data_IF_487966740193
#
_entry.id   IF_487966740193
#
_cell.length_a   1.000
_cell.length_b   1.000
_cell.length_c   1.000
_cell.angle_alpha   90.00
_cell.angle_beta   90.00
_cell.angle_gamma   90.00
#
_symmetry.space_group_name_H-M   'P 1'
#
loop_
_entity.id
_entity.type
_entity.pdbx_description
1 polymer ?
#
# COMPACT_ATOMS: atom_id res chain seq x y z
N UNK A 1 17.68 -0.84 16.69
CA UNK A 1 16.62 -0.18 15.76
C UNK A 1 17.16 0.84 14.89
N UNK A 2 17.24 0.73 13.74
CA UNK A 2 17.87 1.33 12.66
C UNK A 2 16.72 2.59 12.64
N UNK A 3 16.80 3.62 12.59
CA UNK A 3 15.60 5.12 12.09
C UNK A 3 14.77 4.34 11.02
N UNK A 4 13.66 3.90 10.94
CA UNK A 4 12.61 3.38 10.64
C UNK A 4 11.51 5.00 9.94
N UNK A 5 11.63 5.27 8.85
CA UNK A 5 10.09 6.45 8.40
C UNK A 5 9.66 5.49 7.75
N UNK A 6 8.48 6.31 7.52
CA UNK A 6 7.42 5.97 5.98
C UNK A 6 8.00 6.88 5.04
N UNK A 7 7.54 6.36 4.28
CA UNK A 7 7.99 7.33 2.75
C UNK A 7 6.89 8.63 2.84
N UNK A 8 7.32 10.02 3.15
CA UNK A 8 6.33 10.66 3.27
C UNK A 8 5.88 11.50 1.89
N UNK A 9 6.86 11.67 0.84
CA UNK A 9 6.26 11.59 -0.87
C UNK A 9 5.02 10.69 -1.22
N UNK A 10 5.91 9.15 -0.84
CA UNK A 10 4.67 8.52 -1.31
C UNK A 10 3.26 8.08 -0.54
N UNK A 11 3.30 9.02 0.76
CA UNK A 11 2.06 9.13 1.07
C UNK A 11 0.97 10.41 0.64
N UNK A 12 2.16 11.60 0.59
CA UNK A 12 1.46 12.74 -0.70
C UNK A 12 1.01 12.21 -1.64
N UNK A 13 1.67 11.93 -2.55
CA UNK A 13 1.17 11.09 -4.18
C UNK A 13 -0.30 10.64 -3.93
N UNK A 14 -0.31 9.57 -2.84
CA UNK A 14 -0.87 9.20 -2.98
C UNK A 14 -2.47 10.11 -2.49
N UNK A 15 -2.06 10.40 -1.33
CA UNK A 15 -3.82 11.84 -0.70
C UNK A 15 -4.07 12.04 -1.40
N UNK A 16 -3.02 13.10 -2.31
CA UNK A 16 -3.45 13.95 -3.01
C UNK A 16 -4.43 13.46 -4.33
N UNK A 17 -4.03 12.55 -4.78
CA UNK A 17 -4.83 11.72 -6.03
C UNK A 17 -5.94 11.36 -5.83
N UNK A 18 -6.69 10.83 -4.67
CA UNK A 18 -7.16 10.38 -4.02
C UNK A 18 -8.54 11.31 -3.51
N UNK A 19 -7.86 12.20 -2.98
CA UNK A 19 -8.46 13.63 -2.62
C UNK A 19 -9.01 13.83 -3.76
N UNK A 20 -8.20 14.52 -4.84
CA UNK A 20 -9.14 14.74 -6.36
C UNK A 20 -9.64 13.56 -6.71
N UNK A 21 -9.80 12.93 -6.63
CA UNK A 21 -10.79 11.67 -7.16
C UNK A 21 -12.04 11.59 -6.16
N UNK A 22 -12.16 12.23 -4.85
CA UNK A 22 -13.08 12.56 -3.99
C UNK A 22 -13.07 11.64 -3.07
N UNK A 23 -12.44 11.01 -3.13
CA UNK A 23 -12.25 9.90 -1.37
C UNK A 23 -11.56 10.55 -0.55
N UNK A 24 -12.45 9.97 0.60
CA UNK A 24 -11.53 10.29 1.54
C UNK A 24 -10.59 9.32 2.31
N UNK A 25 -9.43 9.59 3.01
CA UNK A 25 -8.53 8.99 3.16
C UNK A 25 -8.56 8.78 5.01
N UNK A 26 -8.74 7.76 5.64
CA UNK A 26 -7.87 7.69 6.75
C UNK A 26 -6.62 6.63 6.83
N UNK A 27 -5.75 7.18 8.10
CA UNK A 27 -4.55 6.80 8.31
C UNK A 27 -4.40 5.80 9.27
N UNK A 28 -3.86 4.56 9.12
CA UNK A 28 -4.03 3.47 10.39
C UNK A 28 -2.76 3.21 10.39
N UNK A 29 -2.03 2.63 11.94
CA UNK A 29 -0.62 2.33 11.79
C UNK A 29 -0.59 0.84 12.93
N UNK A 30 0.04 0.06 13.38
CA UNK A 30 0.14 -1.30 14.29
C UNK A 30 -0.59 -0.46 15.82
N UNK A 31 0.25 0.74 15.70
CA UNK A 31 0.02 0.96 17.35
C UNK A 31 -0.87 2.29 17.91
N UNK A 32 -1.54 2.87 16.27
CA UNK A 32 -2.00 4.04 16.39
C UNK A 32 -0.73 4.98 16.74
N UNK A 33 -2.25 6.18 16.61
CA UNK A 33 -1.14 7.63 17.28
C UNK A 33 0.27 8.35 15.86
N UNK A 34 1.41 8.97 16.09
CA UNK A 34 2.12 10.06 15.77
C UNK A 34 3.12 8.82 14.86
N UNK A 35 3.23 8.60 13.39
CA UNK A 35 3.99 8.14 12.42
C UNK A 35 5.50 8.83 11.86
N UNK A 36 6.48 8.21 12.37
CA UNK A 36 7.83 8.81 12.10
C UNK A 36 8.35 9.56 10.95
N UNK A 37 8.31 10.88 10.50
CA UNK A 37 8.90 11.03 9.32
C UNK A 37 10.52 11.86 9.83
N UNK A 38 11.19 11.05 8.88
CA UNK A 38 12.46 11.48 9.05
C UNK A 38 12.99 12.95 8.15
N UNK A 39 13.50 13.81 8.64
CA UNK A 39 13.39 15.07 7.53
C UNK A 39 14.25 14.71 6.44
N UNK A 40 15.73 14.17 7.19
CA UNK A 40 16.46 13.52 5.86
C UNK A 40 15.87 12.78 4.70
N UNK A 41 14.77 12.18 5.04
CA UNK A 41 13.74 11.49 3.29
C UNK A 41 12.61 12.03 2.93
N UNK A 42 12.65 13.38 3.32
CA UNK A 42 11.85 14.28 2.85
C UNK A 42 12.39 14.21 1.68
N UNK A 43 11.44 14.25 0.23
CA UNK A 43 12.69 14.57 -1.13
C UNK A 43 11.58 16.53 -1.18
N UNK A 44 12.41 17.21 -1.74
CA UNK A 44 12.07 18.06 -2.49
C UNK A 44 11.13 18.38 -3.05
N UNK A 45 10.55 17.41 -3.54
CA UNK A 45 9.06 17.93 -4.66
C UNK A 45 7.93 17.85 -3.68
N UNK A 46 7.98 17.42 -2.43
CA UNK A 46 6.66 17.56 -1.29
C UNK A 46 7.77 17.64 -0.06
N UNK A 47 8.36 18.56 0.39
CA UNK A 47 8.99 19.13 1.16
C UNK A 47 7.93 19.99 1.70
N UNK A 48 7.08 21.07 1.33
CA UNK A 48 6.63 22.04 1.58
C UNK A 48 4.81 21.67 2.22
N UNK A 49 4.63 19.97 1.36
CA UNK A 49 3.67 19.76 2.40
C UNK A 49 3.63 19.23 3.80
N UNK A 50 5.11 19.31 4.65
CA UNK A 50 5.15 19.19 5.70
C UNK A 50 4.72 19.89 6.75
N UNK A 51 4.45 21.32 6.25
CA UNK A 51 3.45 22.64 6.84
C UNK A 51 2.16 22.48 6.59
N UNK A 52 1.47 21.10 5.68
CA UNK A 52 0.06 20.99 5.70
C UNK A 52 -0.64 20.33 6.44
N UNK A 53 -1.14 20.77 7.55
CA UNK A 53 -2.04 20.55 8.41
C UNK A 53 -3.05 19.50 8.46
N UNK A 54 -3.76 19.28 6.93
CA UNK A 54 -4.51 18.35 6.87
C UNK A 54 -3.92 16.73 6.76
N UNK A 55 -2.58 16.50 5.74
CA UNK A 55 -2.26 15.45 5.84
C UNK A 55 -1.39 15.00 6.91
N UNK A 56 -0.50 16.23 7.81
CA UNK A 56 0.35 15.63 9.13
C UNK A 56 -0.61 15.63 10.05
N UNK A 57 -1.53 16.31 10.30
CA UNK A 57 -2.72 15.95 11.38
C UNK A 57 -2.91 14.13 10.87
N UNK A 58 -3.43 13.56 9.82
CA UNK A 58 -3.60 12.38 9.73
C UNK A 58 -2.59 11.54 10.13
N UNK A 59 -1.01 12.08 9.78
CA UNK A 59 0.13 11.39 9.65
C UNK A 59 0.64 11.37 11.10
N UNK A 60 0.28 11.85 12.13
CA UNK A 60 0.36 12.17 13.76
C UNK A 60 -0.58 11.88 14.72
N UNK A 61 -1.98 11.24 14.02
CA UNK A 61 -2.78 10.72 15.00
C UNK A 61 -3.43 9.65 14.06
N UNK A 62 -2.69 8.54 13.56
CA UNK A 62 -3.49 7.36 12.66
C UNK A 62 -4.29 6.47 13.86
N UNK A 63 -4.74 5.93 13.36
CA UNK A 63 -5.94 5.17 14.17
C UNK A 63 -5.29 3.95 14.24
N UNK A 64 -5.63 3.63 15.39
CA UNK A 64 -5.37 1.71 15.63
C UNK A 64 -6.26 0.90 14.79
N UNK A 65 -5.70 0.01 14.74
CA UNK A 65 -6.33 -1.21 13.75
C UNK A 65 -7.65 -1.09 14.51
N UNK A 66 -8.15 -1.87 15.64
CA UNK A 66 -9.43 -1.40 16.65
C UNK A 66 -10.51 -0.69 16.24
N UNK A 67 -9.83 0.60 15.48
CA UNK A 67 -10.71 2.10 15.56
C UNK A 67 -11.60 1.74 14.49
N UNK A 68 -10.96 1.06 13.22
CA UNK A 68 -11.26 0.92 12.03
C UNK A 68 -12.31 0.30 11.67
N UNK A 69 -13.76 0.67 11.09
CA UNK A 69 -14.95 -0.41 10.47
C UNK A 69 -14.45 -0.66 8.54
N UNK A 70 -13.98 -1.58 8.44
CA UNK A 70 -13.60 -2.06 7.15
C UNK A 70 -15.06 -1.87 6.16
N UNK A 71 -15.74 -2.16 6.52
CA UNK A 71 -17.33 -2.06 5.85
C UNK A 71 -17.20 -0.59 5.21
N UNK A 72 -16.43 0.35 5.63
CA UNK A 72 -16.74 2.16 5.34
C UNK A 72 -15.74 1.98 3.77
N UNK A 73 -14.67 1.32 4.04
CA UNK A 73 -13.36 0.98 2.78
C UNK A 73 -13.62 0.71 1.38
N UNK A 74 -13.29 1.22 0.44
CA UNK A 74 -13.65 0.87 -0.70
C UNK A 74 -11.95 0.17 -0.95
N UNK A 75 -10.61 0.66 -0.54
CA UNK A 75 -9.38 0.10 -0.97
C UNK A 75 -8.43 0.32 0.05
N UNK A 76 -7.91 -0.20 0.08
CA UNK A 76 -6.32 -0.41 1.16
C UNK A 76 -5.12 -0.02 0.26
N UNK A 77 -4.40 1.38 0.85
CA UNK A 77 -3.20 1.45 0.44
C UNK A 77 -1.56 1.57 1.05
N UNK A 78 -1.14 0.25 0.99
CA UNK A 78 0.05 -0.07 1.82
C UNK A 78 1.29 1.00 1.47
N UNK A 79 1.69 2.15 2.04
CA UNK A 79 2.64 2.78 1.92
C UNK A 79 3.97 2.16 2.13
N UNK A 80 4.88 2.25 1.31
CA UNK A 80 6.66 2.08 1.70
C UNK A 80 7.01 2.81 2.16
N UNK A 81 8.38 3.11 2.52
CA UNK A 81 9.73 3.39 3.67
C UNK A 81 10.59 2.21 4.27
N UNK A 82 11.56 2.53 4.80
CA UNK A 82 11.79 0.65 5.76
C UNK A 82 11.20 0.47 6.59
N UNK A 83 10.08 1.48 7.01
CA UNK A 83 9.25 0.76 8.44
C UNK A 83 7.95 -0.42 7.93
N UNK A 84 7.73 -0.20 6.42
CA UNK A 84 7.00 -1.26 6.25
C UNK A 84 6.98 -2.31 6.54
N UNK A 85 8.22 -3.58 6.59
CA UNK A 85 8.42 -4.61 6.59
C UNK A 85 8.75 -4.88 8.36
N UNK A 86 8.45 -4.10 9.02
CA UNK A 86 7.94 -3.84 10.34
C UNK A 86 6.54 -4.06 10.50
N UNK A 87 6.42 -4.80 11.99
CA UNK A 87 5.12 -4.86 12.68
C UNK A 87 4.07 -4.59 11.87
N UNK A 88 3.66 -4.13 10.18
CA UNK A 88 2.90 -4.41 9.74
C UNK A 88 2.25 -5.59 8.54
N UNK A 89 2.98 -6.64 8.30
CA UNK A 89 3.20 -7.53 7.57
C UNK A 89 2.70 -8.78 8.47
N UNK A 90 2.80 -8.83 9.90
CA UNK A 90 2.26 -9.70 10.76
C UNK A 90 1.33 -9.27 11.94
N UNK A 91 0.67 -8.23 11.91
CA UNK A 91 -0.59 -7.52 11.95
C UNK A 91 -1.76 -8.34 11.78
N UNK A 92 -2.37 -9.08 12.74
CA UNK A 92 -3.52 -10.11 12.63
C UNK A 92 -5.16 -8.73 12.19
N UNK A 93 -4.96 -7.43 12.71
CA UNK A 93 -6.07 -6.84 12.58
C UNK A 93 -5.93 -6.05 10.91
N UNK A 94 -4.97 -5.65 10.87
CA UNK A 94 -4.54 -5.22 9.39
C UNK A 94 -4.77 -5.88 8.29
N UNK A 95 -4.40 -7.17 8.36
CA UNK A 95 -4.73 -8.12 7.57
C UNK A 95 -6.25 -8.82 7.61
N UNK A 96 -6.71 -8.36 8.80
CA UNK A 96 -8.39 -8.56 9.03
C UNK A 96 -9.09 -7.20 8.06
N UNK A 97 -8.57 -6.31 8.21
CA UNK A 97 -9.28 -5.19 7.59
C UNK A 97 -9.46 -5.04 5.86
N UNK A 98 -7.57 -5.40 5.76
CA UNK A 98 -7.22 -5.84 4.39
C UNK A 98 -8.12 -6.62 3.62
N UNK A 99 -8.22 -7.50 3.99
CA UNK A 99 -8.96 -8.89 3.64
C UNK A 99 -11.07 -8.72 3.97
N UNK A 100 -11.17 -8.11 4.39
CA UNK A 100 -12.50 -7.68 4.70
C UNK A 100 -12.97 -6.22 3.28
N UNK A 101 -12.05 -5.87 3.08
CA UNK A 101 -12.02 -4.81 2.03
C UNK A 101 -12.15 -5.60 0.74
N UNK A 102 -11.12 -6.22 0.64
CA UNK A 102 -10.98 -7.24 -0.78
C UNK A 102 -12.23 -8.49 -1.11
N UNK A 103 -12.61 -9.65 -0.11
CA UNK A 103 -13.61 -10.47 -0.41
C UNK A 103 -15.02 -9.82 0.17
N UNK A 104 -15.31 -8.80 0.83
CA UNK A 104 -16.68 -8.24 1.54
C UNK A 104 -17.09 -7.34 0.42
N UNK A 105 -16.02 -6.53 0.59
CA UNK A 105 -16.86 -5.11 0.08
C UNK A 105 -16.42 -5.69 -1.91
N UNK A 106 -15.65 -6.18 -1.96
CA UNK A 106 -15.20 -6.34 -3.17
C UNK A 106 -13.99 -4.93 -3.99
N UNK A 107 -13.44 -4.65 -2.63
CA UNK A 107 -12.84 -3.16 -2.88
C UNK A 107 -11.47 -3.96 -3.55
N UNK A 108 -9.90 -2.70 -3.50
CA UNK A 108 -8.87 -2.65 -3.58
C UNK A 108 -7.87 -3.10 -2.83
N UNK A 109 -6.82 -3.73 -3.05
CA UNK A 109 -5.46 -4.04 -2.38
C UNK A 109 -4.66 -3.47 -3.14
N UNK A 110 -3.69 -2.29 -2.29
CA UNK A 110 -2.86 -1.63 -3.25
C UNK A 110 -1.70 -1.52 -2.46
N UNK A 111 -0.41 -1.53 -2.84
CA UNK A 111 0.92 -1.00 -2.62
C UNK A 111 1.93 -0.62 -3.33
N UNK A 112 2.70 0.25 -2.65
CA UNK A 112 3.88 0.61 -2.81
C UNK A 112 5.06 0.11 -2.73
N UNK A 113 6.35 0.42 -3.53
CA UNK A 113 8.08 -0.14 -2.71
C UNK A 113 8.12 -0.98 -1.89
N UNK A 114 8.25 -0.52 -0.43
CA UNK A 114 8.29 -1.57 0.72
C UNK A 114 6.71 -1.65 1.48
N UNK A 115 5.84 -0.96 0.58
CA UNK A 115 4.33 -1.24 1.22
C UNK A 115 4.22 -2.57 0.67
N UNK A 116 4.53 -3.10 -0.26
CA UNK A 116 4.51 -4.45 -0.59
C UNK A 116 4.44 -5.68 0.17
N UNK A 117 5.26 -5.50 1.40
CA UNK A 117 5.37 -6.14 2.91
C UNK A 117 3.86 -6.44 3.32
N UNK A 118 3.10 -5.41 3.60
CA UNK A 118 1.79 -5.67 3.66
C UNK A 118 0.83 -6.59 3.75
N UNK A 119 1.15 -7.11 2.02
CA UNK A 119 0.57 -8.06 1.10
C UNK A 119 0.93 -8.92 1.47
N UNK A 120 2.53 -9.40 1.83
CA UNK A 120 3.19 -11.02 1.73
C UNK A 120 2.15 -12.23 2.80
N UNK A 121 1.33 -11.82 3.35
CA UNK A 121 1.00 -12.41 4.47
C UNK A 121 -0.71 -12.66 4.21
N UNK A 122 -1.38 -11.67 3.47
CA UNK A 122 -2.54 -11.58 3.28
C UNK A 122 -2.90 -13.05 3.15
N UNK A 123 -4.45 -13.68 3.26
CA UNK A 123 -4.53 -15.18 3.24
C UNK A 123 -6.40 -14.68 2.86
N UNK A 124 -6.89 -14.99 1.48
CA UNK A 124 -8.17 -15.58 1.43
C UNK A 124 -9.22 -16.41 2.39
N UNK A 125 -10.11 -16.28 1.86
CA UNK A 125 -11.44 -16.93 2.80
C UNK A 125 -10.58 -19.21 2.66
N UNK A 126 -10.33 -18.88 1.97
CA UNK A 126 -9.63 -20.57 0.90
C UNK A 126 -8.65 -20.62 1.92
N UNK A 127 -7.80 -19.94 2.75
CA UNK A 127 -6.29 -20.01 3.20
C UNK A 127 -5.20 -19.92 1.75
N UNK A 128 -5.52 -19.81 0.76
CA UNK A 128 -4.37 -19.61 -0.12
C UNK A 128 -3.71 -18.23 -0.28
N UNK A 129 -2.77 -17.59 -0.37
CA UNK A 129 -2.08 -15.98 -0.01
C UNK A 129 -3.08 -15.49 -1.32
N UNK A 130 -3.51 -14.18 -1.21
CA UNK A 130 -3.84 -13.31 -2.07
C UNK A 130 -3.01 -12.82 -3.10
N UNK A 131 -1.26 -12.83 -3.11
CA UNK A 131 -0.80 -12.60 -3.91
C UNK A 131 -0.38 -14.12 -4.97
N UNK A 132 -0.49 -15.30 -4.35
CA UNK A 132 -1.06 -16.51 -5.48
C UNK A 132 -1.14 -16.55 -6.83
N UNK A 133 -0.91 -16.76 -7.63
CA UNK A 133 -0.70 -16.30 -9.29
C UNK A 133 -1.34 -14.97 -9.56
N UNK A 134 -1.14 -14.35 -8.80
CA UNK A 134 -1.06 -12.69 -9.10
C UNK A 134 0.51 -12.13 -9.98
N UNK A 135 0.38 -11.24 -10.72
CA UNK A 135 1.24 -10.19 -11.16
C UNK A 135 1.15 -9.34 -9.80
N UNK A 136 2.44 -9.24 -9.27
CA UNK A 136 3.11 -8.52 -8.46
C UNK A 136 4.44 -7.42 -8.59
N UNK A 137 4.60 -6.38 -8.09
CA UNK A 137 5.30 -5.18 -8.05
C UNK A 137 5.75 -5.14 -6.64
N UNK A 138 7.08 -4.45 -6.40
CA UNK A 138 6.90 -3.96 -4.88
C UNK A 138 8.79 -3.47 -5.24
N UNK A 139 9.42 -3.03 -4.24
CA UNK A 139 11.02 -2.67 -3.69
C UNK A 139 11.55 -4.09 -4.19
N UNK A 140 12.33 -4.10 -5.06
CA UNK A 140 12.92 -5.87 -4.84
C UNK A 140 14.17 -5.78 -3.99
N UNK A 141 15.11 -6.81 -3.51
CA UNK A 141 16.11 -6.71 -2.80
C UNK A 141 17.42 -6.49 -3.98
N UNK A 142 17.36 -6.65 -5.35
CA UNK A 142 18.47 -6.00 -6.13
C UNK A 142 18.30 -4.69 -5.86
N UNK A 143 17.75 -3.69 -5.88
CA UNK A 143 17.58 -2.29 -5.40
C UNK A 143 18.00 -2.22 -4.23
N UNK A 144 18.00 -2.88 -3.41
CA UNK A 144 18.41 -2.05 -1.68
C UNK A 144 20.02 -2.33 -2.11
N UNK A 145 20.21 -1.76 -1.09
CA UNK A 145 22.18 -1.42 -1.15
C UNK A 145 22.07 -2.64 0.21
N UNK A 146 22.79 -3.74 0.00
CA UNK A 146 22.99 -4.87 0.31
C UNK A 146 23.64 -5.05 1.56
N UNK A 147 24.92 -4.04 1.22
CA UNK A 147 26.24 -3.82 2.40
C UNK A 147 25.50 -3.57 3.69
N UNK A 148 24.66 -2.38 3.63
CA UNK A 148 23.93 -1.53 4.60
C UNK A 148 23.57 -2.04 5.63
N UNK A 149 23.28 -1.66 6.57
CA UNK A 149 23.08 -2.18 7.85
C UNK A 149 21.71 -2.60 8.28
N UNK A 150 21.00 -1.73 7.40
CA UNK A 150 19.74 -2.14 7.49
C UNK A 150 19.25 -3.28 6.88
N UNK A 151 19.67 -3.88 5.42
CA UNK A 151 19.42 -4.36 4.99
C UNK A 151 19.46 -5.99 5.55
N UNK A 152 20.39 -6.20 6.37
CA UNK A 152 20.54 -7.09 7.31
C UNK A 152 19.93 -7.16 8.78
N UNK A 153 19.28 -6.47 8.67
CA UNK A 153 17.85 -6.41 9.58
C UNK A 153 16.80 -7.08 8.89
N UNK A 154 16.14 -6.98 7.78
CA UNK A 154 15.31 -7.22 7.29
C UNK A 154 14.80 -8.81 7.76
N UNK A 155 13.72 -8.53 8.33
CA UNK A 155 12.96 -10.46 8.05
C UNK A 155 12.64 -10.62 7.48
N UNK A 156 12.87 -10.14 5.78
CA UNK A 156 12.27 -11.26 5.25
C UNK A 156 12.51 -10.03 3.65
N UNK A 157 13.12 -10.84 2.05
CA UNK A 157 13.17 -9.99 0.94
C UNK A 157 11.85 -10.10 0.28
N UNK A 158 11.22 -9.06 -0.18
CA UNK A 158 9.90 -8.48 -0.89
C UNK A 158 10.08 -9.86 -2.11
N UNK A 159 10.32 -9.49 -2.93
CA UNK A 159 10.65 -10.35 -4.03
C UNK A 159 10.17 -12.41 -3.76
N UNK A 160 11.75 -12.26 -2.90
CA UNK A 160 11.60 -13.79 -2.55
C UNK A 160 10.29 -14.26 -1.71
N UNK A 161 9.57 -13.48 -0.70
CA UNK A 161 8.53 -14.11 -0.43
C UNK A 161 7.32 -13.75 -1.19
N UNK A 162 7.20 -12.84 -2.11
CA UNK A 162 5.89 -12.90 -3.00
C UNK A 162 6.04 -13.98 -4.06
N UNK A 163 7.23 -14.87 -4.41
CA UNK A 163 7.44 -15.66 -5.29
C UNK A 163 7.15 -17.29 -4.74
N UNK A 164 7.63 -17.42 -3.09
CA UNK A 164 7.35 -18.29 -1.99
C UNK A 164 6.10 -18.58 -2.00
N UNK A 165 5.39 -17.41 -2.20
CA UNK A 165 3.94 -17.15 -1.58
C UNK A 165 3.03 -17.68 -2.98
N UNK A 166 3.47 -17.73 -4.08
CA UNK A 166 2.88 -18.43 -5.41
C UNK A 166 2.71 -16.89 -6.17
N UNK A 167 3.22 -15.97 -5.69
CA UNK A 167 2.86 -14.46 -6.69
C UNK A 167 3.91 -14.55 -8.11
N UNK A 168 3.56 -14.13 -8.45
CA UNK A 168 4.67 -13.96 -10.08
C UNK A 168 5.38 -12.15 -9.79
N UNK A 169 6.57 -12.00 -9.69
CA UNK A 169 6.95 -10.66 -8.95
C UNK A 169 7.58 -10.11 -10.45
N UNK A 170 7.55 -8.75 -10.87
CA UNK A 170 7.72 -8.16 -12.15
C UNK A 170 9.01 -6.77 -11.19
N UNK A 171 9.50 -6.27 -11.88
CA UNK A 171 10.29 -4.90 -11.44
C UNK A 171 11.34 -4.78 -13.09
N UNK A 172 11.20 -3.11 -13.24
CA UNK A 172 12.52 -2.79 -13.88
C UNK A 172 13.56 -2.72 -13.29
N UNK A 173 14.82 -2.20 -13.98
CA UNK A 173 15.97 -2.40 -13.24
C UNK A 173 16.56 -1.09 -12.95
N UNK A 174 15.63 -0.02 -13.55
CA UNK A 174 15.97 1.50 -13.43
C UNK A 174 14.53 1.41 -12.34
N UNK A 175 15.02 3.10 -12.22
CA UNK A 175 14.20 3.95 -11.05
C UNK A 175 13.05 4.03 -12.01
N UNK A 176 12.87 4.33 -13.18
CA UNK A 176 11.35 4.48 -13.40
C UNK A 176 9.75 3.95 -12.73
N UNK A 177 8.89 4.63 -13.22
CA UNK A 177 7.62 4.21 -12.55
C UNK A 177 7.24 2.66 -13.13
N UNK A 178 7.47 1.51 -12.45
CA UNK A 178 6.49 0.94 -12.74
C UNK A 178 5.50 0.40 -11.70
N UNK A 179 4.59 -0.25 -12.66
CA UNK A 179 3.09 -0.72 -11.71
C UNK A 179 2.21 -2.03 -12.50
N UNK A 180 2.35 -2.99 -11.33
CA UNK A 180 1.10 -3.96 -11.81
C UNK A 180 -0.31 -4.19 -11.15
N UNK A 181 -0.89 -4.24 -12.41
CA UNK A 181 -2.79 -3.90 -11.80
C UNK A 181 -2.90 -5.63 -12.33
N UNK A 182 -3.48 -6.46 -11.51
CA UNK A 182 -3.37 -7.90 -11.41
C UNK A 182 -5.21 -7.90 -10.50
N UNK A 183 -6.29 -7.61 -11.68
CA UNK A 183 -7.72 -7.65 -11.29
C UNK A 183 -7.80 -6.26 -10.11
N UNK A 184 -8.32 -6.41 -9.42
CA UNK A 184 -8.17 -5.57 -7.83
C UNK A 184 -7.15 -5.49 -6.96
N UNK A 185 -5.89 -5.97 -7.39
CA UNK A 185 -4.72 -6.08 -6.67
C UNK A 185 -3.40 -4.99 -7.43
N UNK A 186 -3.37 -4.09 -7.10
CA UNK A 186 -2.54 -2.70 -7.98
C UNK A 186 -1.31 -2.56 -7.19
N UNK A 187 -0.29 -2.63 -7.68
CA UNK A 187 1.42 -2.25 -6.75
C UNK A 187 2.14 -2.18 -7.82
N UNK A 188 3.05 -0.83 -6.97
CA UNK A 188 4.20 -0.60 -7.40
C UNK A 188 5.50 -0.39 -7.17
N UNK A 189 6.74 -0.32 -7.87
CA UNK A 189 7.89 -0.79 -7.74
C UNK A 189 8.57 0.22 -6.62
N UNK A 190 8.84 1.09 -6.72
CA UNK A 190 9.51 2.28 -6.06
C UNK A 190 8.98 4.30 -5.81
N UNK A 191 9.49 4.82 -5.25
CA UNK A 191 8.85 6.04 -4.94
C UNK A 191 8.12 6.81 -6.32
N UNK A 192 8.63 6.73 -7.26
CA UNK A 192 8.18 7.23 -8.70
C UNK A 192 7.05 6.66 -9.00
N UNK A 193 6.58 5.18 -8.43
CA UNK A 193 5.39 4.55 -8.74
C UNK A 193 4.45 5.07 -8.14
N UNK A 194 4.56 6.01 -6.85
CA UNK A 194 2.98 6.04 -5.96
C UNK A 194 2.11 6.44 -6.22
N UNK A 195 2.16 7.83 -7.69
CA UNK A 195 1.02 8.15 -8.02
C UNK A 195 0.18 7.48 -9.23
N UNK A 196 1.24 7.25 -9.83
CA UNK A 196 0.64 5.63 -10.73
C UNK A 196 0.30 4.50 -10.03
N UNK A 197 0.39 4.33 -9.00
CA UNK A 197 -0.36 3.35 -8.40
C UNK A 197 -1.61 3.72 -7.69
N UNK A 198 -1.92 5.04 -7.26
CA UNK A 198 -3.10 5.70 -6.70
C UNK A 198 -4.25 6.09 -8.17
N UNK A 199 -3.31 6.49 -9.33
CA UNK A 199 -4.57 6.65 -10.37
C UNK A 199 -4.95 5.48 -10.82
N UNK A 200 -4.37 4.35 -11.00
CA UNK A 200 -4.85 2.81 -11.05
C UNK A 200 -5.86 2.68 -10.03
N UNK A 201 -5.44 2.42 -8.76
CA UNK A 201 -6.21 2.05 -7.79
C UNK A 201 -7.95 3.14 -8.26
N UNK A 202 -8.11 4.19 -8.36
CA UNK A 202 -8.86 5.07 -8.66
C UNK A 202 -9.90 4.54 -10.00
N UNK A 203 -8.91 4.33 -11.15
CA UNK A 203 -9.79 3.85 -11.95
C UNK A 203 -10.56 2.17 -11.66
N UNK A 204 -9.72 1.70 -10.98
CA UNK A 204 -9.95 0.24 -10.57
C UNK A 204 -11.61 0.35 -9.92
N UNK A 205 -11.22 1.28 -9.09
CA UNK A 205 -13.05 2.15 -8.44
C UNK A 205 -13.91 2.15 -8.77
N UNK A 206 -13.29 3.15 -9.87
CA UNK A 206 -14.46 3.76 -11.26
C UNK A 206 -15.15 2.73 -12.07
N UNK A 207 -14.37 1.80 -12.39
CA UNK A 207 -14.90 0.37 -12.82
C UNK A 207 -16.12 -0.33 -12.68
N UNK A 208 -15.06 -0.74 -11.22
CA UNK A 208 -16.15 -1.60 -10.46
C UNK A 208 -17.63 -0.82 -9.82
N UNK A 209 -17.60 0.35 -10.00
CA UNK A 209 -18.61 1.44 -9.43
C UNK A 209 -19.51 1.15 -11.13
N UNK A 210 -19.06 1.80 -11.82
CA UNK A 210 -19.84 1.60 -13.46
C UNK A 210 -19.95 0.19 -14.19
N UNK A 211 -19.77 -1.00 -13.48
CA UNK A 211 -20.53 -2.49 -13.57
C UNK A 211 -21.72 -2.93 -12.22
N UNK A 212 -21.64 -1.88 -11.14
CA UNK A 212 -22.75 -2.11 -10.17
C UNK A 212 -23.77 -1.53 -11.03
N UNK A 213 -23.75 -0.25 -11.46
CA UNK A 213 -24.85 0.31 -11.72
C UNK A 213 -25.73 -0.48 -12.84
N UNK A 214 -24.56 -0.93 -13.87
CA UNK A 214 -25.19 -1.56 -14.97
C UNK A 214 -25.99 -2.65 -15.26
N UNK A 215 -25.29 -3.86 -14.06
CA UNK A 215 -26.16 -4.49 -13.57
C UNK A 215 -27.78 -4.23 -12.64
N UNK A 216 -28.09 -3.36 -12.85
CA UNK A 216 -29.78 -2.70 -11.95
C UNK A 216 -30.54 -2.25 -13.34
N UNK A 217 -29.80 -2.20 -14.13
CA UNK A 217 -30.89 -1.88 -15.58
C UNK A 217 -31.63 -2.98 -16.26
N UNK A 218 -31.42 -4.05 -16.14
CA UNK A 218 -31.98 -5.05 -16.53
C UNK A 218 -33.17 -5.91 -16.03
N UNK A 219 -33.99 -5.17 -15.80
CA UNK A 219 -35.70 -5.68 -15.10
C UNK A 219 -36.29 -4.63 -15.43
N UNK A 220 -36.87 -4.71 -17.11
CA UNK A 220 -37.88 -4.00 -17.16
C UNK A 220 -38.29 -4.45 -18.47
#
# INVERSE_FOLDING_TARGET
>A
MLPASISFGEVVHAWDTFKAAGYVVDFVSPDGGDVPILDEYVSEDVASRIEDEEVMRGLRNTAKPEQIDPARYRAVYYVGGSNAIYGVPEHSVLQSIAMHVYERNGGVISAVCHGTAGLVNLKLASGQNLVAGKRISGFPEEHERQDAAYFKEFPFLIRKTVEDRGGVFHALDSEDPYIEIDGRVVTGQNYASAKPVAEAVVDVLRRLTGQQSGRGAVKG
#
